data_IF_110888525929
#
_entry.id   IF_110888525929
#
_cell.length_a   1.000
_cell.length_b   1.000
_cell.length_c   1.000
_cell.angle_alpha   90.00
_cell.angle_beta   90.00
_cell.angle_gamma   90.00
#
_symmetry.space_group_name_H-M   'P 1'
#
loop_
_entity.id
_entity.type
_entity.pdbx_description
1 polymer ?
#
# COMPACT_ATOMS: atom_id res chain seq x y z
N UNK A 1 -21.45 6.05 19.15
CA UNK A 1 -22.31 7.17 18.91
C UNK A 1 -21.88 6.78 17.53
N UNK A 2 -23.36 7.19 16.90
CA UNK A 2 -23.52 6.87 15.68
C UNK A 2 -23.82 8.25 15.27
N UNK A 3 -22.63 8.90 14.46
CA UNK A 3 -22.16 10.07 13.76
C UNK A 3 -23.08 9.65 12.63
N UNK A 4 -24.07 10.51 12.25
CA UNK A 4 -24.52 10.55 11.16
C UNK A 4 -23.86 11.30 9.99
N UNK A 5 -23.63 10.52 8.55
CA UNK A 5 -22.68 10.67 7.45
C UNK A 5 -22.70 12.04 7.08
N UNK A 6 -21.42 12.98 6.81
CA UNK A 6 -21.83 14.33 6.14
C UNK A 6 -22.71 14.27 5.02
N UNK A 7 -23.47 15.48 5.03
CA UNK A 7 -24.30 15.71 3.79
C UNK A 7 -23.74 15.32 2.49
N UNK A 8 -23.33 15.43 2.39
CA UNK A 8 -22.23 15.39 0.99
C UNK A 8 -22.17 13.96 0.76
N UNK A 9 -21.71 13.20 1.58
CA UNK A 9 -21.42 11.52 1.80
C UNK A 9 -22.50 10.45 1.58
N UNK A 10 -23.83 11.47 2.07
CA UNK A 10 -25.18 10.81 2.01
C UNK A 10 -25.56 11.07 0.60
N UNK A 11 -25.71 12.36 0.16
CA UNK A 11 -26.03 12.58 -1.08
C UNK A 11 -24.79 11.64 -2.29
N UNK A 12 -23.74 11.32 -2.21
CA UNK A 12 -22.83 10.89 -2.88
C UNK A 12 -23.60 9.62 -2.75
N UNK A 13 -23.63 8.76 -1.30
CA UNK A 13 -24.14 7.32 -1.50
C UNK A 13 -25.89 7.05 -1.97
N UNK A 14 -26.72 8.02 -2.06
CA UNK A 14 -27.89 8.15 -3.04
C UNK A 14 -27.47 8.28 -4.38
N UNK A 15 -26.52 9.09 -4.65
CA UNK A 15 -26.34 8.84 -6.26
C UNK A 15 -25.70 7.87 -6.74
N UNK A 16 -24.98 6.95 -6.05
CA UNK A 16 -24.81 6.11 -6.47
C UNK A 16 -25.43 4.33 -6.36
N UNK A 17 -25.97 4.56 -5.42
CA UNK A 17 -27.63 3.75 -4.96
C UNK A 17 -28.24 4.35 -6.08
N UNK A 18 -28.80 5.37 -6.82
CA UNK A 18 -29.00 5.63 -8.47
C UNK A 18 -28.61 4.68 -9.86
N UNK A 19 -27.36 4.67 -9.47
CA UNK A 19 -26.79 4.50 -10.83
C UNK A 19 -26.76 2.79 -10.55
N UNK A 20 -26.98 2.04 -9.37
CA UNK A 20 -27.38 0.51 -9.22
C UNK A 20 -28.60 0.24 -9.22
N UNK A 21 -29.53 0.76 -10.03
CA UNK A 21 -30.74 0.57 -9.50
C UNK A 21 -30.93 -0.59 -10.93
N UNK A 22 -31.69 -1.56 -11.07
CA UNK A 22 -32.09 -3.01 -11.44
C UNK A 22 -32.66 -1.79 -12.69
N UNK A 23 -32.40 -2.21 -14.15
CA UNK A 23 -33.03 -1.03 -15.43
C UNK A 23 -32.27 0.06 -15.55
N UNK A 24 -31.57 0.19 -14.71
CA UNK A 24 -30.88 1.83 -14.80
C UNK A 24 -29.01 1.07 -15.92
N UNK A 25 -29.40 1.88 -17.74
CA UNK A 25 -28.24 1.19 -17.98
C UNK A 25 -26.65 1.96 -17.75
N UNK A 26 -26.76 2.69 -17.03
CA UNK A 26 -25.72 3.37 -16.12
C UNK A 26 -24.77 2.63 -15.45
N UNK A 27 -25.74 1.90 -14.89
CA UNK A 27 -24.67 0.90 -14.16
C UNK A 27 -23.97 -0.18 -14.98
N UNK A 28 -24.62 -0.69 -15.95
CA UNK A 28 -24.21 -1.77 -16.87
C UNK A 28 -23.16 -1.01 -17.28
N UNK A 29 -23.41 -0.08 -17.84
CA UNK A 29 -22.35 1.01 -19.26
C UNK A 29 -20.84 1.12 -17.82
N UNK A 30 -20.74 1.11 -16.90
CA UNK A 30 -19.76 1.28 -15.90
C UNK A 30 -19.47 0.11 -15.65
N UNK A 31 -20.29 -0.94 -15.12
CA UNK A 31 -19.21 -2.18 -15.19
C UNK A 31 -18.87 -2.76 -16.68
N UNK A 32 -19.58 -2.32 -17.53
CA UNK A 32 -18.69 -3.07 -18.79
C UNK A 32 -17.71 -1.85 -19.24
N UNK A 33 -17.50 -0.89 -18.90
CA UNK A 33 -16.30 -0.09 -18.88
C UNK A 33 -15.20 -0.75 -17.98
N UNK A 34 -15.43 -0.31 -16.85
CA UNK A 34 -14.68 -1.33 -15.99
C UNK A 34 -14.08 -2.59 -15.91
N UNK A 35 -14.97 -3.87 -16.65
CA UNK A 35 -14.64 -4.76 -17.25
C UNK A 35 -13.58 -5.14 -18.40
N UNK A 36 -13.89 -3.79 -19.26
CA UNK A 36 -12.97 -3.91 -20.77
C UNK A 36 -11.89 -3.10 -20.24
N UNK A 37 -11.72 -2.11 -19.21
CA UNK A 37 -10.34 -1.51 -18.97
C UNK A 37 -9.76 -2.51 -18.05
N UNK A 38 -10.02 -3.33 -17.25
CA UNK A 38 -9.36 -4.65 -16.62
C UNK A 38 -9.12 -5.28 -17.84
N UNK A 39 -9.35 -5.84 -18.74
CA UNK A 39 -8.63 -6.93 -19.73
C UNK A 39 -7.53 -6.16 -20.31
N UNK A 40 -7.82 -4.55 -21.07
CA UNK A 40 -6.83 -3.75 -21.58
C UNK A 40 -5.66 -3.73 -20.93
N UNK A 41 -5.37 -4.09 -19.47
CA UNK A 41 -4.44 -3.80 -18.41
C UNK A 41 -4.08 -5.48 -18.22
N UNK A 42 -4.63 -6.36 -18.79
CA UNK A 42 -4.40 -7.85 -18.54
C UNK A 42 -4.05 -8.29 -17.02
N UNK A 43 -5.38 -7.53 -16.27
CA UNK A 43 -5.79 -8.08 -15.04
C UNK A 43 -6.80 -8.21 -14.47
N UNK A 44 -7.68 -9.03 -15.77
CA UNK A 44 -8.62 -10.37 -15.29
C UNK A 44 -8.38 -11.38 -14.66
N UNK A 45 -7.31 -11.98 -14.76
CA UNK A 45 -7.05 -12.77 -13.98
C UNK A 45 -6.73 -12.54 -12.07
N UNK A 46 -6.94 -11.32 -11.76
CA UNK A 46 -6.53 -11.26 -10.34
C UNK A 46 -7.80 -10.05 -9.97
N UNK A 47 -8.22 -9.43 -10.61
CA UNK A 47 -9.19 -8.32 -10.08
C UNK A 47 -10.79 -8.24 -11.27
N UNK A 48 -11.45 -8.05 -10.30
CA UNK A 48 -13.00 -8.35 -10.66
C UNK A 48 -13.76 -7.08 -11.08
N UNK A 49 -14.71 -6.60 -11.65
CA UNK A 49 -15.08 -5.36 -12.20
C UNK A 49 -15.74 -5.03 -10.73
N UNK A 50 -16.40 -6.03 -9.95
CA UNK A 50 -16.97 -5.47 -8.73
C UNK A 50 -15.63 -5.12 -7.29
N UNK A 51 -14.83 -5.50 -7.57
CA UNK A 51 -13.59 -5.01 -6.57
C UNK A 51 -13.65 -3.40 -6.85
N UNK A 52 -12.71 -3.11 -8.50
CA UNK A 52 -12.74 -1.73 -8.45
C UNK A 52 -14.15 -0.88 -8.23
N UNK A 53 -14.96 -1.47 -8.69
CA UNK A 53 -16.32 -0.21 -8.02
C UNK A 53 -16.28 0.02 -6.53
N UNK A 54 -15.96 -1.58 -5.82
CA UNK A 54 -16.13 -0.95 -3.89
C UNK A 54 -15.80 -0.22 -4.05
N UNK A 55 -14.23 -0.34 -4.73
CA UNK A 55 -12.71 0.67 -3.90
C UNK A 55 -13.43 1.88 -4.57
N UNK A 56 -13.57 2.37 -5.79
CA UNK A 56 -13.71 3.35 -6.34
C UNK A 56 -15.06 4.06 -5.49
N UNK A 57 -15.73 3.57 -4.96
CA UNK A 57 -16.98 3.87 -4.05
C UNK A 57 -16.44 4.18 -2.93
N UNK A 58 -15.47 3.16 -2.22
CA UNK A 58 -15.07 3.50 -0.76
C UNK A 58 -13.77 5.02 -1.00
N UNK A 59 -13.55 4.98 -1.96
CA UNK A 59 -12.28 6.54 -2.31
C UNK A 59 -13.52 7.81 -2.28
N UNK A 60 -14.49 7.60 -2.53
CA UNK A 60 -15.65 8.41 -2.96
C UNK A 60 -16.58 8.95 -1.64
N UNK A 61 -16.65 8.09 -0.86
CA UNK A 61 -17.20 8.18 0.50
C UNK A 61 -15.98 8.79 1.25
N UNK A 62 -14.44 8.64 1.34
CA UNK A 62 -13.67 9.26 2.04
C UNK A 62 -13.35 10.35 1.24
N UNK A 63 -13.52 10.79 0.28
CA UNK A 63 -13.45 12.53 -0.70
C UNK A 63 -14.51 12.95 0.39
N UNK A 64 -15.72 12.45 0.28
CA UNK A 64 -16.72 13.47 0.86
C UNK A 64 -16.78 13.71 2.27
N UNK A 65 -16.34 12.83 3.11
CA UNK A 65 -15.78 13.11 4.62
C UNK A 65 -14.78 14.14 4.86
N UNK A 66 -13.53 13.97 3.94
CA UNK A 66 -12.43 14.34 4.38
C UNK A 66 -12.79 16.14 3.96
N UNK A 67 -13.05 16.20 2.73
CA UNK A 67 -13.10 17.33 1.95
C UNK A 67 -14.03 18.47 2.40
N UNK A 68 -15.34 17.59 3.14
CA UNK A 68 -16.68 18.01 3.16
C UNK A 68 -17.37 18.74 1.74
N UNK A 69 -17.16 17.92 0.47
CA UNK A 69 -17.40 18.68 -0.77
C UNK A 69 -18.05 17.70 -1.66
N UNK A 70 -19.34 18.18 -2.06
CA UNK A 70 -19.91 17.83 -3.27
C UNK A 70 -19.09 16.85 -4.53
N UNK A 71 -19.41 15.64 -5.03
CA UNK A 71 -19.30 15.13 -6.13
C UNK A 71 -20.39 15.32 -6.93
N UNK A 72 -20.19 16.83 -7.75
CA UNK A 72 -21.00 17.50 -8.52
C UNK A 72 -21.83 16.04 -10.10
N UNK A 73 -20.47 15.54 -10.45
CA UNK A 73 -20.63 13.95 -11.59
C UNK A 73 -20.36 12.56 -10.52
N UNK A 74 -21.54 11.68 -10.27
CA UNK A 74 -20.80 10.58 -9.50
C UNK A 74 -20.42 9.51 -10.51
N UNK A 75 -20.92 9.95 -11.56
CA UNK A 75 -20.68 8.92 -12.87
C UNK A 75 -19.70 8.96 -13.26
N UNK A 76 -18.97 10.26 -13.37
CA UNK A 76 -18.19 10.78 -14.29
C UNK A 76 -16.64 10.62 -13.02
N UNK A 77 -16.79 10.39 -11.75
CA UNK A 77 -16.08 10.24 -10.51
C UNK A 77 -15.90 9.28 -10.83
N UNK A 78 -17.02 8.10 -10.54
CA UNK A 78 -16.87 7.03 -10.71
C UNK A 78 -15.46 6.31 -11.57
N UNK A 79 -16.02 6.65 -13.08
CA UNK A 79 -15.11 5.89 -13.97
C UNK A 79 -13.88 6.51 -14.33
N UNK A 80 -13.45 7.91 -13.45
CA UNK A 80 -11.98 8.37 -13.79
C UNK A 80 -11.59 7.51 -12.24
N UNK A 81 -11.99 7.51 -11.40
CA UNK A 81 -11.62 6.57 -9.97
C UNK A 81 -10.77 5.35 -10.56
N UNK A 82 -12.36 4.78 -11.03
CA UNK A 82 -12.08 3.24 -11.50
C UNK A 82 -10.83 2.65 -12.41
N UNK A 83 -10.80 3.81 -13.50
CA UNK A 83 -9.32 3.98 -14.65
C UNK A 83 -8.16 4.03 -13.41
N UNK A 84 -8.36 5.02 -12.47
CA UNK A 84 -7.30 5.34 -12.05
C UNK A 84 -6.32 3.98 -10.90
N UNK A 85 -7.63 2.93 -10.42
CA UNK A 85 -7.41 2.43 -9.29
C UNK A 85 -6.65 1.02 -10.44
N UNK A 86 -7.59 1.22 -11.66
CA UNK A 86 -6.88 -0.16 -12.82
C UNK A 86 -5.36 0.16 -12.88
N UNK A 87 -5.01 1.48 -13.25
CA UNK A 87 -3.82 1.64 -13.14
C UNK A 87 -2.42 1.37 -12.34
N UNK A 88 -3.38 1.71 -10.82
CA UNK A 88 -2.53 1.44 -9.89
C UNK A 88 -2.38 0.27 -9.83
N UNK A 89 -3.11 -0.43 -9.91
CA UNK A 89 -2.72 -2.45 -9.37
C UNK A 89 -2.01 -2.49 -10.91
N UNK A 90 -2.12 -2.07 -11.74
CA UNK A 90 -0.83 -2.70 -13.15
C UNK A 90 0.17 -1.85 -12.63
N UNK A 91 0.27 -1.21 -11.99
CA UNK A 91 1.90 -0.52 -11.56
C UNK A 91 2.13 -1.16 -11.19
N UNK A 92 1.36 -1.50 -9.16
CA UNK A 92 2.00 -2.41 -7.83
C UNK A 92 1.98 -3.39 -8.92
N UNK A 93 1.79 -4.29 -9.69
CA UNK A 93 1.96 -5.32 -10.03
C UNK A 93 3.65 -5.47 -10.84
N UNK A 94 3.53 -4.58 -11.82
CA UNK A 94 4.49 -4.77 -12.09
C UNK A 94 6.09 -4.37 -11.76
N UNK A 95 5.69 -3.36 -10.26
CA UNK A 95 6.46 -3.32 -8.66
C UNK A 95 6.74 -4.67 -8.29
N UNK A 96 5.76 -5.14 -7.98
CA UNK A 96 6.13 -6.83 -7.43
C UNK A 96 6.60 -7.92 -8.14
N UNK A 97 6.45 -7.23 -9.82
CA UNK A 97 6.72 -8.47 -10.33
C UNK A 97 8.48 -8.08 -10.94
N UNK A 98 9.35 -6.97 -10.89
CA UNK A 98 10.46 -6.95 -10.59
C UNK A 98 11.09 -7.04 -9.16
N UNK A 99 10.67 -7.08 -8.10
CA UNK A 99 10.98 -7.30 -6.82
C UNK A 99 11.35 -8.47 -6.78
N UNK A 100 9.84 -9.33 -7.41
CA UNK A 100 9.99 -11.12 -6.84
C UNK A 100 11.16 -11.73 -8.40
N UNK A 101 11.54 -10.45 -9.31
CA UNK A 101 12.39 -11.17 -10.16
C UNK A 101 14.12 -10.92 -9.82
N UNK A 102 14.38 -9.94 -9.03
CA UNK A 102 15.43 -9.54 -8.54
C UNK A 102 15.56 -10.29 -7.39
N UNK A 103 14.50 -10.75 -6.58
CA UNK A 103 14.47 -12.06 -5.79
C UNK A 103 15.13 -13.08 -6.14
N UNK A 104 14.37 -13.57 -7.26
CA UNK A 104 14.94 -15.01 -7.76
C UNK A 104 16.64 -14.57 -8.18
N UNK A 105 16.74 -13.89 -8.52
CA UNK A 105 18.00 -13.36 -9.11
C UNK A 105 19.01 -13.40 -8.20
N UNK A 106 18.76 -13.12 -7.10
CA UNK A 106 19.46 -13.08 -5.91
C UNK A 106 19.73 -14.35 -5.57
N UNK A 107 18.72 -15.36 -5.46
CA UNK A 107 18.89 -17.43 -5.18
C UNK A 107 19.14 -17.85 -5.49
N UNK A 108 19.48 -17.43 -7.22
CA UNK A 108 20.23 -18.26 -8.23
C UNK A 108 21.73 -17.91 -7.96
N UNK A 109 21.89 -17.03 -7.77
CA UNK A 109 23.41 -16.27 -7.68
C UNK A 109 23.69 -16.88 -5.55
N UNK A 110 23.19 -17.21 -5.04
CA UNK A 110 23.54 -17.80 -3.71
C UNK A 110 23.38 -19.13 -3.69
N UNK A 111 22.80 -19.84 -5.36
CA UNK A 111 22.60 -21.37 -5.37
C UNK A 111 21.35 -22.12 -4.78
N UNK A 112 20.81 -21.45 -4.36
CA UNK A 112 19.16 -22.02 -3.51
C UNK A 112 18.55 -22.31 -3.98
N UNK A 113 17.91 -24.16 -4.43
CA UNK A 113 16.96 -24.61 -4.60
C UNK A 113 15.91 -23.89 -4.46
N UNK A 114 14.54 -24.61 -4.97
CA UNK A 114 13.15 -23.54 -4.99
C UNK A 114 13.10 -24.34 -3.51
N UNK A 115 12.73 -23.24 -2.41
CA UNK A 115 12.76 -23.56 -0.80
C UNK A 115 11.30 -23.56 -0.76
N UNK A 116 10.75 -24.62 -0.30
CA UNK A 116 9.34 -24.95 0.32
C UNK A 116 8.80 -23.77 1.28
N UNK A 117 8.13 -23.02 1.14
CA UNK A 117 7.43 -21.67 1.43
C UNK A 117 7.55 -22.20 2.89
N UNK A 118 8.40 -21.94 3.76
CA UNK A 118 8.30 -22.28 5.56
C UNK A 118 7.81 -21.02 6.14
N UNK A 119 6.66 -21.59 6.60
CA UNK A 119 5.76 -20.86 7.58
C UNK A 119 6.56 -19.75 8.91
N UNK A 120 7.70 -20.52 9.15
CA UNK A 120 8.08 -20.29 10.41
C UNK A 120 9.38 -19.10 9.46
N UNK A 121 9.93 -19.15 8.94
CA UNK A 121 10.81 -18.13 8.04
C UNK A 121 10.09 -17.00 7.99
N UNK A 122 8.86 -16.78 7.10
CA UNK A 122 8.22 -16.37 6.89
C UNK A 122 7.28 -15.18 8.13
N UNK A 123 7.37 -15.91 9.36
CA UNK A 123 7.16 -15.82 10.70
C UNK A 123 7.99 -14.60 11.59
N UNK A 124 9.30 -15.22 11.15
CA UNK A 124 10.69 -14.69 11.45
C UNK A 124 11.01 -13.58 10.74
N UNK A 125 11.09 -13.68 9.60
CA UNK A 125 11.08 -12.13 8.84
C UNK A 125 10.05 -11.16 9.09
N UNK A 126 8.33 -11.11 9.25
CA UNK A 126 7.98 -10.61 10.02
C UNK A 126 8.45 -10.04 11.28
N UNK A 127 8.56 -10.45 12.37
CA UNK A 127 9.49 -10.21 13.31
C UNK A 127 10.21 -9.54 13.31
N UNK A 128 11.05 -9.58 12.32
CA UNK A 128 12.30 -8.82 12.36
C UNK A 128 12.17 -7.45 11.69
N UNK A 129 10.64 -7.07 10.50
CA UNK A 129 10.58 -6.22 10.25
C UNK A 129 10.05 -5.55 10.96
N UNK A 130 9.16 -5.81 11.80
CA UNK A 130 8.18 -5.04 13.05
C UNK A 130 9.13 -4.52 13.98
N UNK A 131 10.21 -5.47 14.71
CA UNK A 131 11.39 -4.89 15.17
C UNK A 131 12.07 -3.79 14.56
N UNK A 132 12.50 -4.23 13.26
CA UNK A 132 13.23 -2.84 12.66
C UNK A 132 12.21 -1.43 12.77
N UNK A 133 11.45 -1.66 12.18
CA UNK A 133 10.07 -0.64 12.49
C UNK A 133 10.25 0.11 13.33
N UNK A 134 9.95 -0.86 14.27
CA UNK A 134 10.09 -0.30 15.83
C UNK A 134 11.47 0.76 16.50
N UNK A 135 12.37 0.10 15.54
CA UNK A 135 13.95 1.19 16.09
C UNK A 135 13.85 2.44 15.24
N UNK A 136 13.11 2.25 14.29
CA UNK A 136 13.16 3.95 13.37
C UNK A 136 12.59 4.69 14.39
N UNK A 137 13.21 6.14 13.99
CA UNK A 137 12.68 7.49 14.28
C UNK A 137 10.91 7.61 13.93
N UNK A 138 10.49 8.21 15.20
CA UNK A 138 9.04 8.79 14.71
C UNK A 138 8.58 9.03 13.18
N UNK A 139 9.10 10.31 12.94
CA UNK A 139 9.37 10.76 11.68
C UNK A 139 9.27 9.57 10.30
N UNK A 140 10.49 8.87 10.22
CA UNK A 140 10.65 7.88 9.31
C UNK A 140 9.44 7.23 9.32
N UNK A 141 9.10 6.37 10.61
CA UNK A 141 7.70 5.33 10.96
C UNK A 141 6.20 5.96 10.14
N UNK A 142 6.27 7.11 10.12
CA UNK A 142 5.29 7.61 9.72
C UNK A 142 5.56 8.18 8.14
N UNK A 143 6.32 8.25 7.64
CA UNK A 143 6.28 8.79 6.36
C UNK A 143 6.76 6.76 5.52
N UNK A 144 6.96 6.05 5.88
CA UNK A 144 7.17 4.77 5.63
C UNK A 144 5.48 4.34 5.79
N UNK A 145 4.75 4.59 6.97
CA UNK A 145 3.82 4.36 6.67
C UNK A 145 2.47 4.69 5.81
N UNK A 146 2.76 6.13 5.67
CA UNK A 146 1.45 6.74 4.93
C UNK A 146 2.08 6.25 3.12
N UNK A 147 3.86 6.29 3.10
CA UNK A 147 3.99 6.10 1.45
C UNK A 147 3.90 4.98 1.07
N UNK A 148 3.95 3.82 2.51
CA UNK A 148 4.18 2.68 1.66
C UNK A 148 3.13 1.68 2.07
N UNK A 149 2.35 1.81 3.00
CA UNK A 149 1.44 1.19 4.04
C UNK A 149 0.06 1.68 3.44
N UNK A 150 -0.20 2.78 3.44
CA UNK A 150 -1.29 3.65 2.89
C UNK A 150 -1.43 4.24 1.79
N UNK A 151 -0.04 3.65 0.95
CA UNK A 151 -0.22 4.26 -0.82
C UNK A 151 0.36 5.79 -0.94
N UNK A 152 -0.06 6.49 -0.06
CA UNK A 152 -0.41 8.09 -0.02
C UNK A 152 0.64 8.71 -1.68
N UNK A 153 0.34 9.28 -2.40
CA UNK A 153 1.22 10.56 -3.00
C UNK A 153 2.09 11.02 -2.24
N UNK A 154 3.09 11.13 -2.95
CA UNK A 154 3.98 12.36 -2.25
C UNK A 154 3.33 13.38 -1.65
N UNK A 155 2.23 14.35 -2.55
CA UNK A 155 1.73 15.56 -2.09
C UNK A 155 1.17 15.28 -1.30
N UNK A 156 0.22 14.31 -0.92
CA UNK A 156 -0.80 14.40 0.26
C UNK A 156 0.01 13.84 1.38
N UNK A 157 0.96 12.81 0.69
CA UNK A 157 1.81 12.66 2.87
C UNK A 157 2.51 13.88 2.79
N UNK A 158 2.98 15.20 2.28
CA UNK A 158 3.47 16.44 2.68
C UNK A 158 2.18 16.95 3.09
N UNK A 159 0.72 16.81 3.11
CA UNK A 159 -0.02 17.65 3.79
C UNK A 159 -0.14 16.74 5.18
N UNK A 160 -0.24 15.84 5.04
CA UNK A 160 -0.46 14.47 6.25
C UNK A 160 1.05 15.15 7.42
N UNK A 161 1.89 15.56 6.58
CA UNK A 161 3.54 16.29 7.70
C UNK A 161 2.88 17.82 8.32
N UNK A 162 2.32 18.18 7.71
CA UNK A 162 2.26 19.69 8.26
C UNK A 162 0.79 19.43 9.19
N UNK A 163 0.36 18.44 8.64
CA UNK A 163 -0.63 18.06 9.80
C UNK A 163 -0.39 17.58 11.01
N UNK A 164 0.51 17.12 11.05
CA UNK A 164 1.29 16.48 11.99
C UNK A 164 2.57 17.54 12.85
N UNK A 165 2.23 18.31 12.80
CA UNK A 165 3.40 19.77 13.50
C UNK A 165 4.40 19.66 12.67
N UNK A 166 5.02 19.28 11.32
CA UNK A 166 6.01 19.50 10.81
C UNK A 166 6.09 20.53 9.91
N UNK A 167 6.96 21.02 9.75
CA UNK A 167 7.50 22.07 8.77
C UNK A 167 7.49 21.53 7.38
N UNK A 168 6.57 22.89 6.07
CA UNK A 168 6.28 22.64 5.22
C UNK A 168 7.31 22.50 4.02
N UNK A 169 8.39 21.23 4.01
CA UNK A 169 9.23 20.74 2.96
C UNK A 169 8.87 20.39 1.42
N UNK A 170 9.73 20.94 0.89
CA UNK A 170 9.86 20.88 -0.84
C UNK A 170 9.50 19.32 -0.85
N UNK A 171 8.51 18.84 -2.32
CA UNK A 171 8.35 17.38 -2.81
C UNK A 171 9.67 16.84 -3.37
N UNK A 172 10.42 17.75 -3.70
CA UNK A 172 11.87 16.84 -3.53
C UNK A 172 12.73 15.87 -2.52
N UNK A 173 12.49 17.46 -1.60
CA UNK A 173 13.44 16.95 -0.10
C UNK A 173 12.59 16.11 0.74
N UNK A 174 11.25 15.84 0.92
CA UNK A 174 10.45 14.86 1.26
C UNK A 174 10.34 13.35 0.22
N UNK A 175 10.76 13.03 -1.08
CA UNK A 175 11.24 12.13 -1.26
C UNK A 175 12.56 11.69 -0.81
N UNK A 176 13.46 12.61 -1.04
CA UNK A 176 14.91 11.99 -0.62
C UNK A 176 14.61 11.45 0.75
N UNK A 177 14.21 12.32 1.51
CA UNK A 177 13.52 11.85 3.26
C UNK A 177 13.04 10.82 3.14
N UNK A 178 12.20 10.14 2.10
CA UNK A 178 11.55 8.72 2.02
C UNK A 178 12.73 7.51 1.83
N UNK A 179 13.43 7.74 1.14
CA UNK A 179 14.49 7.58 0.42
C UNK A 179 15.28 7.13 1.33
N UNK A 180 15.72 7.94 2.36
CA UNK A 180 16.45 7.26 3.68
C UNK A 180 15.75 6.70 4.48
N UNK A 181 14.98 7.14 4.93
CA UNK A 181 13.77 6.42 5.57
C UNK A 181 13.67 4.90 5.14
N UNK A 182 13.65 4.46 3.84
CA UNK A 182 13.78 3.32 3.45
C UNK A 182 15.08 2.31 3.96
N UNK A 183 16.38 3.26 3.48
CA UNK A 183 17.86 2.31 3.62
C UNK A 183 17.84 2.50 5.36
N UNK A 184 17.46 3.22 5.83
CA UNK A 184 17.65 2.64 7.74
C UNK A 184 16.40 2.01 7.89
N UNK A 185 15.41 1.63 7.07
CA UNK A 185 14.52 0.31 7.55
C UNK A 185 15.52 -0.97 6.81
N UNK A 186 16.04 -0.62 5.91
CA UNK A 186 17.08 -1.66 5.50
C UNK A 186 17.98 -1.84 6.44
N UNK A 187 18.29 -1.47 6.67
CA UNK A 187 19.76 -1.78 7.60
C UNK A 187 19.16 -1.91 9.03
N UNK A 188 18.38 -1.41 9.32
CA UNK A 188 17.92 -1.93 10.93
C UNK A 188 17.09 -3.28 11.06
N UNK A 189 16.77 -3.64 9.67
CA UNK A 189 16.15 -4.97 9.30
C UNK A 189 17.21 -6.47 9.35
N UNK A 190 18.30 -5.98 8.55
CA UNK A 190 19.71 -6.95 8.42
C UNK A 190 20.70 -6.90 9.80
N UNK A 191 20.04 -5.76 11.06
CA UNK A 191 20.44 -6.04 12.29
C UNK A 191 19.66 -6.81 12.87
N UNK A 192 18.27 -6.53 12.98
CA UNK A 192 17.27 -7.82 13.75
C UNK A 192 17.67 -9.06 13.57
N UNK A 193 17.94 -9.30 11.80
CA UNK A 193 17.53 -10.30 11.01
C UNK A 193 19.27 -11.34 11.37
N UNK A 194 20.19 -10.50 11.52
CA UNK A 194 21.46 -11.54 11.57
C UNK A 194 21.74 -11.67 13.55
N UNK A 195 21.05 -11.08 14.20
CA UNK A 195 21.01 -11.05 15.74
C UNK A 195 20.07 -12.64 15.92
N UNK A 196 20.06 -12.99 15.26
CA UNK A 196 19.37 -14.37 15.76
C UNK A 196 20.20 -15.95 16.07
N UNK A 197 21.74 -15.58 14.92
CA UNK A 197 22.57 -16.63 14.44
C UNK A 197 23.51 -16.54 15.51
N UNK A 198 23.83 -15.78 16.35
CA UNK A 198 25.33 -16.08 17.29
C UNK A 198 25.48 -15.97 18.31
N UNK A 199 24.61 -17.61 19.27
CA UNK A 199 25.30 -17.52 20.21
C UNK A 199 26.12 -18.43 20.05
N UNK A 200 27.49 -17.84 19.86
CA UNK A 200 28.68 -18.59 19.89
C UNK A 200 29.30 -18.18 20.90
N UNK A 201 29.01 -18.56 22.26
CA UNK A 201 29.41 -18.62 23.87
C UNK A 201 30.69 -19.43 23.66
N UNK A 202 31.51 -18.39 24.33
CA UNK A 202 33.18 -18.31 24.55
C UNK A 202 33.14 -19.75 25.29
N UNK A 203 33.83 -20.89 24.89
CA UNK A 203 34.45 -21.98 25.53
C UNK A 203 35.52 -21.80 26.36
N UNK A 204 35.07 -21.71 28.02
CA UNK A 204 36.22 -21.34 28.52
C UNK A 204 37.81 -22.27 28.47
N UNK A 205 38.95 -21.95 29.19
CA UNK A 205 40.37 -22.40 28.78
C UNK A 205 40.46 -23.43 29.61
N UNK A 206 40.36 -24.90 29.32
CA UNK A 206 40.27 -26.02 30.26
C UNK A 206 42.04 -25.61 30.27
N UNK A 207 42.20 -25.92 31.61
CA UNK A 207 43.60 -25.88 32.41
C UNK A 207 43.55 -27.36 33.09
N UNK A 208 43.89 -28.53 32.16
CA UNK A 208 44.51 -29.57 32.79
C UNK A 208 45.62 -29.19 34.10
N UNK A 209 45.51 -29.71 35.25
CA UNK A 209 47.02 -30.46 35.59
C UNK A 209 47.21 -31.69 35.04
#
# INVERSE_FOLDING_TARGET
MPSHPPSETQQFNHDVQLLLKPNNPHARSLLAFIKRTIQQFGLQAHITEIDIFVEAYLRGVRYTQQNQEHIRQPKAWMRRTAYNIIRECKRDRQRYLAVAFDELMEQEAAGGGPTAVNDEMITHAIASVLQALAALSPGDRNLIQWKVVEGLTWPQVQTKLVEAGEEWISLATLRKRGQRALERLRTAYHICDGDSGNDDSPNPPNLMP
#
